data_IF_316450286138
#
_entry.id   IF_316450286138
#
_cell.length_a   1.000
_cell.length_b   1.000
_cell.length_c   1.000
_cell.angle_alpha   90.00
_cell.angle_beta   90.00
_cell.angle_gamma   90.00
#
_symmetry.space_group_name_H-M   'P 1'
#
loop_
_entity.id
_entity.type
_entity.pdbx_description
1 polymer ?
#
# COMPACT_ATOMS: atom_id res chain seq x y z
N UNK A 1 8.78 18.51 18.36
CA UNK A 1 7.60 18.04 17.41
C UNK A 1 7.55 19.29 16.65
N UNK A 2 7.96 19.01 14.88
CA UNK A 2 7.53 20.17 13.92
C UNK A 2 6.40 20.25 14.32
N UNK A 3 5.75 21.92 13.93
CA UNK A 3 4.20 22.26 13.94
C UNK A 3 3.91 21.61 12.86
N UNK A 4 3.02 20.68 13.02
CA UNK A 4 2.02 20.05 12.19
C UNK A 4 1.19 21.63 11.56
N UNK A 5 2.11 21.49 10.16
CA UNK A 5 0.74 22.78 9.71
C UNK A 5 -0.57 22.37 9.32
N UNK A 6 -1.13 23.29 9.06
CA UNK A 6 -2.84 23.16 9.19
C UNK A 6 -3.21 22.93 7.46
N UNK A 7 -4.04 22.09 7.36
CA UNK A 7 -4.31 21.68 5.80
C UNK A 7 -5.38 22.91 5.59
N UNK A 8 -5.00 23.52 4.90
CA UNK A 8 -6.20 24.60 3.29
C UNK A 8 -7.36 24.35 3.73
N UNK A 9 -7.96 26.07 3.52
CA UNK A 9 -9.28 25.58 3.96
C UNK A 9 -9.86 24.41 4.49
N UNK A 10 -11.10 23.97 3.63
CA UNK A 10 -12.08 22.82 4.79
C UNK A 10 -11.70 21.85 4.85
N UNK A 11 -9.72 21.34 4.57
CA UNK A 11 -9.01 20.08 5.01
C UNK A 11 -9.38 19.92 6.29
N UNK A 12 -9.14 21.12 7.43
CA UNK A 12 -9.10 20.74 8.64
C UNK A 12 -10.86 20.32 9.28
N UNK A 13 -12.07 20.91 8.59
CA UNK A 13 -13.07 20.58 8.64
C UNK A 13 -13.22 19.51 8.32
N UNK A 14 -12.86 19.03 7.45
CA UNK A 14 -13.52 17.52 6.79
C UNK A 14 -12.36 16.70 7.51
N UNK A 15 -11.17 16.66 8.02
CA UNK A 15 -10.41 15.70 8.40
C UNK A 15 -10.58 15.31 9.91
N UNK A 16 -11.36 16.53 10.73
CA UNK A 16 -12.45 16.76 12.46
C UNK A 16 -13.68 15.21 12.03
N UNK A 17 -14.14 15.92 10.99
CA UNK A 17 -15.64 15.08 10.59
C UNK A 17 -15.12 13.26 10.65
N UNK A 18 -14.03 13.46 9.58
CA UNK A 18 -13.82 11.91 9.94
C UNK A 18 -13.02 11.53 10.80
N UNK A 19 -12.18 11.58 11.57
CA UNK A 19 -11.73 11.42 12.33
C UNK A 19 -11.90 10.93 14.33
N UNK A 20 -13.05 12.21 13.98
CA UNK A 20 -13.63 12.02 15.80
C UNK A 20 -14.21 11.07 16.77
N UNK A 21 -15.09 10.09 15.92
CA UNK A 21 -15.73 8.64 16.17
C UNK A 21 -15.65 7.54 14.74
N UNK A 22 -14.49 8.14 14.34
CA UNK A 22 -14.14 7.09 12.91
C UNK A 22 -15.32 7.57 11.78
N UNK A 23 -14.75 6.92 10.48
CA UNK A 23 -15.56 7.21 9.84
C UNK A 23 -17.28 6.38 9.27
N UNK A 24 -17.24 5.02 10.41
CA UNK A 24 -18.53 4.41 10.51
C UNK A 24 -19.48 5.27 11.32
N UNK A 25 -19.01 5.91 12.42
CA UNK A 25 -19.96 7.22 12.94
C UNK A 25 -20.61 7.67 12.04
N UNK A 26 -20.22 8.46 10.71
CA UNK A 26 -20.91 9.98 9.71
C UNK A 26 -21.96 9.00 9.81
N UNK A 27 -22.90 10.25 9.94
CA UNK A 27 -24.68 10.33 9.40
C UNK A 27 -24.34 10.11 7.52
N UNK A 28 -25.85 9.88 7.45
CA UNK A 28 -25.75 10.18 5.86
C UNK A 28 -26.19 11.48 5.58
N UNK A 29 -26.68 12.42 6.33
CA UNK A 29 -26.26 14.03 5.94
C UNK A 29 -24.46 14.19 5.41
N UNK A 30 -23.84 13.80 6.71
CA UNK A 30 -22.31 13.94 6.53
C UNK A 30 -21.64 13.52 5.07
N UNK A 31 -21.70 12.21 4.90
CA UNK A 31 -21.36 11.22 3.82
C UNK A 31 -21.65 11.68 2.16
N UNK A 32 -22.97 12.26 2.57
CA UNK A 32 -23.57 12.96 0.98
C UNK A 32 -22.94 14.40 0.70
N UNK A 33 -22.46 15.10 2.22
CA UNK A 33 -21.65 16.46 1.99
C UNK A 33 -20.15 16.14 2.06
N UNK A 34 -20.07 15.15 2.11
CA UNK A 34 -18.72 14.35 1.69
C UNK A 34 -18.39 14.06 0.31
N UNK A 35 -19.33 13.47 -0.40
CA UNK A 35 -19.47 13.27 -1.35
C UNK A 35 -19.67 14.28 -2.56
N UNK A 36 -20.50 15.42 -2.27
CA UNK A 36 -20.75 16.26 -2.69
C UNK A 36 -19.39 17.31 -3.16
N UNK A 37 -18.48 17.78 -1.70
CA UNK A 37 -17.66 17.97 -1.88
C UNK A 37 -16.47 17.49 -2.71
N UNK A 38 -16.52 16.15 -2.65
CA UNK A 38 -15.31 15.24 -3.51
C UNK A 38 -15.60 15.59 -5.37
N UNK A 39 -16.89 15.49 -5.42
CA UNK A 39 -17.42 15.87 -7.08
C UNK A 39 -17.12 17.45 -6.69
N UNK A 40 -17.46 18.43 -6.73
CA UNK A 40 -16.87 20.23 -6.54
C UNK A 40 -15.34 19.99 -6.70
N UNK A 41 -14.58 19.32 -5.77
CA UNK A 41 -12.85 19.05 -5.66
C UNK A 41 -12.39 18.43 -7.25
N UNK A 42 -13.25 17.58 -8.04
CA UNK A 42 -12.73 16.48 -8.99
C UNK A 42 -13.44 17.06 -10.44
N UNK A 43 -14.29 18.54 -10.50
CA UNK A 43 -14.00 19.26 -12.15
C UNK A 43 -13.33 19.82 -12.45
N UNK A 44 -12.69 19.71 -13.67
CA UNK A 44 -11.93 20.31 -14.65
C UNK A 44 -12.39 21.80 -14.38
N UNK A 45 -10.90 22.63 -14.12
CA UNK A 45 -11.71 24.01 -14.04
C UNK A 45 -12.01 24.81 -15.58
N UNK A 46 -13.32 25.76 -15.26
CA UNK A 46 -13.57 25.96 -16.70
C UNK A 46 -12.74 26.37 -17.48
N UNK A 47 -12.84 25.77 -19.10
CA UNK A 47 -11.83 26.16 -20.14
C UNK A 47 -11.01 24.99 -20.52
N UNK A 48 -11.03 23.73 -19.59
CA UNK A 48 -10.19 22.21 -20.24
C UNK A 48 -11.11 21.83 -21.00
N UNK A 49 -10.43 21.67 -22.21
CA UNK A 49 -11.37 20.29 -23.28
C UNK A 49 -11.47 19.15 -22.58
N UNK A 50 -12.36 18.28 -22.93
CA UNK A 50 -12.59 16.96 -22.37
C UNK A 50 -12.17 16.07 -23.40
N UNK A 51 -10.97 15.36 -22.90
CA UNK A 51 -10.59 14.06 -23.41
C UNK A 51 -11.66 13.01 -23.93
N UNK A 52 -11.03 12.09 -24.49
CA UNK A 52 -12.43 11.05 -24.50
C UNK A 52 -12.51 10.05 -23.14
N UNK A 53 -13.56 9.93 -23.10
CA UNK A 53 -14.49 9.08 -21.71
C UNK A 53 -13.25 8.25 -20.57
N UNK A 54 -12.37 8.67 -20.05
CA UNK A 54 -12.16 7.71 -18.88
C UNK A 54 -12.94 6.89 -18.51
N UNK A 55 -12.18 5.68 -18.62
CA UNK A 55 -12.75 4.53 -17.53
C UNK A 55 -12.53 4.35 -16.17
N UNK A 56 -13.24 3.33 -15.69
CA UNK A 56 -13.12 3.76 -14.00
C UNK A 56 -11.44 3.28 -13.08
N UNK A 57 -10.68 4.47 -13.43
CA UNK A 57 -9.55 4.11 -12.94
C UNK A 57 -9.13 4.71 -11.94
N UNK A 58 -8.41 4.35 -10.88
CA UNK A 58 -8.30 5.29 -9.46
C UNK A 58 -7.40 6.08 -9.82
N UNK A 59 -7.10 7.09 -10.80
CA UNK A 59 -5.97 7.98 -11.59
C UNK A 59 -6.83 9.42 -10.53
N UNK A 60 -6.59 10.22 -10.01
CA UNK A 60 -6.18 11.93 -10.22
C UNK A 60 -5.26 11.93 -11.45
N UNK A 61 -5.69 11.30 -13.42
CA UNK A 61 -5.02 12.23 -13.90
C UNK A 61 -4.83 13.51 -13.92
N UNK A 62 -3.69 13.68 -12.81
CA UNK A 62 -2.78 15.32 -13.43
C UNK A 62 -2.12 14.89 -14.77
N UNK A 63 -2.95 15.87 -15.74
CA UNK A 63 -2.43 15.65 -17.26
C UNK A 63 -0.97 16.43 -17.26
N UNK A 64 0.42 15.82 -17.98
CA UNK A 64 1.17 15.51 -17.78
C UNK A 64 1.88 17.00 -18.39
N UNK A 65 1.70 17.84 -17.72
CA UNK A 65 1.93 19.69 -18.27
C UNK A 65 1.68 20.66 -17.48
N UNK A 66 0.79 19.87 -16.26
CA UNK A 66 0.49 21.02 -15.58
C UNK A 66 1.73 21.26 -14.37
N UNK A 67 2.06 22.36 -14.60
CA UNK A 67 3.26 22.99 -13.68
C UNK A 67 3.32 22.23 -12.35
N UNK A 68 4.57 21.25 -11.65
CA UNK A 68 4.54 20.61 -10.67
C UNK A 68 4.89 21.23 -9.52
N UNK A 69 4.82 22.28 -9.88
CA UNK A 69 5.21 23.67 -8.88
C UNK A 69 4.13 24.22 -8.42
N UNK A 70 2.92 24.16 -7.96
CA UNK A 70 2.19 24.79 -7.28
C UNK A 70 1.57 24.34 -6.13
N UNK A 71 1.82 25.35 -5.23
CA UNK A 71 1.32 24.80 -3.42
C UNK A 71 0.27 23.81 -3.62
N UNK A 72 -0.03 23.02 -2.41
CA UNK A 72 -0.90 22.60 -2.01
C UNK A 72 -2.34 23.02 -1.81
N UNK A 73 -3.16 23.15 -3.16
CA UNK A 73 -4.18 23.93 -3.26
C UNK A 73 -5.41 23.05 -2.33
N UNK A 74 -6.56 24.04 -1.81
CA UNK A 74 -7.43 23.43 -0.89
C UNK A 74 -8.45 22.28 -1.68
N UNK A 75 -8.60 22.36 -3.12
CA UNK A 75 -9.16 21.94 -3.95
C UNK A 75 -8.52 20.46 -4.13
N UNK A 76 -7.12 20.18 -4.37
CA UNK A 76 -6.46 18.62 -4.29
C UNK A 76 -6.70 18.28 -2.86
N UNK A 77 -5.98 19.23 -1.66
CA UNK A 77 -6.69 18.11 -0.35
C UNK A 77 -8.25 17.95 -0.24
N UNK A 78 -9.18 18.73 -0.32
CA UNK A 78 -10.62 18.52 0.14
C UNK A 78 -11.05 17.05 -0.85
N UNK A 79 -10.04 16.61 -2.48
CA UNK A 79 -10.40 15.91 -3.31
C UNK A 79 -9.53 14.63 -2.53
N UNK A 80 -8.08 14.33 -1.82
CA UNK A 80 -7.64 13.65 -1.33
C UNK A 80 -8.60 12.83 -0.02
N UNK A 81 -9.16 14.05 0.74
CA UNK A 81 -9.99 13.39 2.46
C UNK A 81 -11.06 13.18 2.03
N UNK A 82 -11.85 13.61 0.87
CA UNK A 82 -13.07 13.12 0.25
C UNK A 82 -13.60 12.12 -0.62
N UNK A 83 -12.51 11.32 -1.72
CA UNK A 83 -12.29 10.31 -2.74
C UNK A 83 -12.82 9.10 -2.04
N UNK A 84 -12.85 8.56 -0.93
CA UNK A 84 -13.58 7.31 -0.33
C UNK A 84 -15.05 7.41 -0.18
N UNK A 85 -15.57 9.10 -0.17
CA UNK A 85 -17.02 9.01 -0.64
C UNK A 85 -17.46 9.27 -1.82
N UNK A 86 -16.96 9.05 -2.97
CA UNK A 86 -16.76 9.35 -4.19
C UNK A 86 -18.30 8.81 -4.70
N UNK A 87 -19.63 8.51 -5.46
CA UNK A 87 -20.55 8.35 -6.03
C UNK A 87 -20.28 6.65 -7.04
N UNK A 88 -18.66 7.55 -7.24
CA UNK A 88 -18.05 6.46 -8.93
C UNK A 88 -18.33 5.50 -8.15
N UNK A 89 -19.08 4.18 -8.86
CA UNK A 89 -19.37 3.17 -8.52
C UNK A 89 -18.10 1.87 -7.99
N UNK A 90 -16.96 1.72 -8.52
CA UNK A 90 -15.94 1.31 -8.58
C UNK A 90 -14.89 1.28 -7.69
N UNK A 91 -14.61 1.84 -6.72
CA UNK A 91 -13.49 2.36 -5.82
C UNK A 91 -14.26 0.62 -4.83
N UNK A 92 -12.91 -0.27 -4.66
CA UNK A 92 -13.40 -1.58 -3.84
C UNK A 92 -13.32 -0.74 -2.14
N UNK A 93 -14.01 -2.00 -1.39
CA UNK A 93 -14.23 -1.32 -0.01
C UNK A 93 -12.71 -0.98 0.49
N UNK A 94 -11.69 -2.19 0.25
CA UNK A 94 -10.88 -1.78 0.88
C UNK A 94 -9.82 -0.94 0.51
N UNK A 95 -9.80 -0.24 -0.62
CA UNK A 95 -9.49 1.30 -1.13
C UNK A 95 -10.33 2.81 -0.13
N UNK A 96 -11.54 2.19 -0.13
CA UNK A 96 -11.91 2.97 0.42
C UNK A 96 -11.86 3.47 1.99
N UNK A 97 -11.07 1.50 2.85
CA UNK A 97 -10.91 1.79 3.77
C UNK A 97 -9.10 2.33 4.09
N UNK A 98 -8.78 2.19 3.34
CA UNK A 98 -7.00 2.36 3.20
C UNK A 98 -6.77 3.99 2.48
N UNK A 99 -7.39 4.71 1.86
CA UNK A 99 -7.47 5.72 1.26
C UNK A 99 -6.09 5.46 0.25
N UNK A 100 -5.91 4.98 -0.39
CA UNK A 100 -4.27 4.45 -0.72
C UNK A 100 -4.36 5.34 -2.40
N UNK A 101 -4.94 6.31 -2.74
CA UNK A 101 -5.08 6.66 -3.79
C UNK A 101 -4.45 7.94 -3.18
N UNK A 102 -4.09 8.39 -2.34
CA UNK A 102 -2.78 9.71 -1.13
C UNK A 102 -1.78 9.21 -1.49
N UNK A 103 -1.04 7.88 -1.12
CA UNK A 103 0.30 7.53 -1.39
C UNK A 103 0.07 7.37 -3.24
N UNK A 104 -0.29 6.98 -3.81
CA UNK A 104 -0.74 7.35 -5.13
C UNK A 104 -0.24 8.40 -6.17
N UNK A 105 -1.05 9.77 -5.24
CA UNK A 105 -0.57 11.18 -5.28
C UNK A 105 0.70 11.57 -5.34
N UNK A 106 0.94 10.71 -3.84
CA UNK A 106 2.44 10.91 -3.64
C UNK A 106 3.55 10.40 -4.01
N UNK A 107 4.04 9.47 -4.73
CA UNK A 107 4.93 8.76 -5.08
C UNK A 107 4.46 9.09 -6.90
N UNK A 108 3.48 9.47 -7.69
CA UNK A 108 3.31 10.20 -9.03
C UNK A 108 4.47 10.91 -9.47
N UNK A 109 5.28 11.96 -8.07
CA UNK A 109 5.93 12.93 -8.89
C UNK A 109 7.17 12.11 -8.46
N UNK A 110 7.91 11.07 -7.99
CA UNK A 110 8.86 10.17 -8.05
C UNK A 110 8.68 8.95 -8.90
N UNK A 111 7.87 9.11 -10.02
CA UNK A 111 7.67 8.01 -11.21
C UNK A 111 8.75 6.92 -11.77
N UNK A 112 9.60 7.99 -11.79
CA UNK A 112 10.87 7.69 -12.73
C UNK A 112 11.91 6.74 -11.53
N UNK A 113 11.98 6.86 -10.31
CA UNK A 113 12.37 6.14 -9.53
C UNK A 113 11.77 6.36 -7.33
N UNK A 114 10.82 5.36 -7.51
CA UNK A 114 9.93 5.69 -6.16
C UNK A 114 11.12 5.41 -4.87
N UNK A 115 11.79 4.76 -4.72
CA UNK A 115 12.19 3.96 -3.72
C UNK A 115 12.41 4.90 -2.72
N UNK A 116 13.09 5.73 -2.77
CA UNK A 116 13.18 6.82 -1.47
C UNK A 116 12.22 7.34 -0.88
N UNK A 117 11.72 7.69 -1.54
CA UNK A 117 10.25 8.27 -1.77
C UNK A 117 8.74 7.39 -0.93
N UNK A 118 9.06 6.12 -1.35
CA UNK A 118 8.31 5.00 -0.68
C UNK A 118 8.94 4.90 0.52
N UNK A 119 10.29 4.44 0.66
CA UNK A 119 10.53 4.59 2.17
C UNK A 119 10.66 5.31 3.03
N UNK A 120 10.45 6.56 2.80
CA UNK A 120 10.24 7.94 3.36
C UNK A 120 8.86 7.94 3.32
N UNK A 121 7.70 7.61 2.74
CA UNK A 121 6.72 7.61 3.18
C UNK A 121 6.11 6.45 4.69
N UNK A 122 6.64 5.32 4.01
CA UNK A 122 6.63 4.20 5.10
C UNK A 122 6.44 5.03 6.53
N UNK A 123 8.45 5.24 6.55
CA UNK A 123 8.63 5.81 7.87
C UNK A 123 8.09 6.71 7.98
N UNK A 124 7.10 8.00 7.41
CA UNK A 124 6.39 9.20 8.14
C UNK A 124 5.09 8.18 8.23
N UNK A 125 4.61 7.23 7.62
CA UNK A 125 3.79 6.27 8.16
C UNK A 125 3.87 5.63 9.60
N UNK A 126 5.06 5.49 10.36
CA UNK A 126 5.13 4.17 11.23
C UNK A 126 5.25 5.45 12.04
N UNK A 127 6.24 6.40 12.10
CA UNK A 127 6.41 7.84 12.75
C UNK A 127 5.02 8.12 13.51
N UNK A 128 3.50 8.22 12.67
CA UNK A 128 2.82 9.00 13.02
C UNK A 128 2.37 7.66 14.11
N UNK A 129 2.31 6.78 13.93
CA UNK A 129 1.41 4.99 14.49
C UNK A 129 2.40 5.80 15.88
N UNK A 130 3.63 5.93 16.09
CA UNK A 130 4.73 5.87 16.94
C UNK A 130 4.37 6.75 17.94
N UNK A 131 3.97 8.17 17.38
CA UNK A 131 4.05 8.81 18.22
C UNK A 131 2.55 8.95 19.06
N UNK A 132 1.52 8.15 18.18
CA UNK A 132 0.27 8.06 18.71
C UNK A 132 0.12 7.28 19.58
N UNK A 133 1.08 6.27 19.75
CA UNK A 133 1.65 5.30 21.09
C UNK A 133 2.26 5.55 22.24
N UNK A 134 2.39 7.05 21.89
CA UNK A 134 3.29 7.78 23.28
C UNK A 134 2.12 8.37 24.05
N UNK A 135 1.23 8.62 23.43
CA UNK A 135 -0.35 9.05 24.48
C UNK A 135 -0.73 8.53 25.60
N UNK A 136 -0.80 8.62 26.66
CA UNK A 136 -1.30 7.59 27.90
C UNK A 136 -2.40 7.11 27.72
N UNK A 137 -2.51 5.73 27.38
CA UNK A 137 -3.85 5.37 27.16
C UNK A 137 -3.82 3.76 28.18
N UNK A 138 -4.72 3.48 28.67
CA UNK A 138 -5.53 2.08 29.34
C UNK A 138 -7.16 1.92 28.82
N UNK A 139 -6.76 0.61 28.46
CA UNK A 139 -7.86 0.06 28.08
C UNK A 139 -7.75 -1.40 28.12
N UNK A 140 -9.04 -2.38 27.88
CA UNK A 140 -9.00 -3.51 28.85
C UNK A 140 -8.20 -4.09 27.46
N UNK A 141 -6.97 -4.97 28.17
CA UNK A 141 -6.14 -5.50 27.93
C UNK A 141 -5.15 -4.79 26.72
N UNK A 142 -5.28 -3.52 27.28
CA UNK A 142 -3.73 -2.69 26.79
C UNK A 142 -3.64 -1.68 27.91
N UNK A 143 -2.07 -1.84 28.60
CA UNK A 143 -1.40 -0.88 29.41
C UNK A 143 -0.36 -0.84 28.84
N UNK A 144 0.44 0.36 30.11
CA UNK A 144 1.68 0.30 29.56
C UNK A 144 2.69 -0.52 28.77
N UNK A 145 2.83 -1.77 29.32
CA UNK A 145 3.81 -2.71 28.57
C UNK A 145 3.90 -2.99 27.71
N UNK A 146 2.52 -3.12 27.06
CA UNK A 146 1.74 -3.40 25.68
C UNK A 146 2.35 -2.29 24.86
N UNK A 147 2.07 -1.06 24.97
CA UNK A 147 2.21 0.04 24.59
C UNK A 147 4.05 0.13 24.18
N UNK A 148 4.40 -0.16 25.74
CA UNK A 148 6.27 -0.37 25.78
C UNK A 148 6.80 -1.13 24.18
N UNK A 149 6.31 -2.21 24.17
CA UNK A 149 6.71 -3.44 23.40
C UNK A 149 5.81 -3.09 22.07
N UNK A 150 4.72 -2.29 21.91
CA UNK A 150 4.67 -1.74 20.17
C UNK A 150 5.90 -0.60 20.23
N UNK A 151 5.90 0.28 20.76
CA UNK A 151 6.63 0.97 20.89
C UNK A 151 8.18 0.61 20.01
N UNK A 152 8.68 -0.04 20.95
CA UNK A 152 10.20 -0.60 20.76
C UNK A 152 9.99 -1.67 19.18
N UNK A 153 9.01 -1.86 18.90
CA UNK A 153 9.25 -2.65 17.68
C UNK A 153 8.83 -1.96 16.64
N UNK A 154 7.87 -0.38 16.48
CA UNK A 154 7.83 0.50 15.62
C UNK A 154 9.58 1.20 15.52
N UNK A 155 10.09 1.03 16.49
CA UNK A 155 11.47 1.74 16.35
C UNK A 155 12.29 0.94 15.77
N UNK A 156 12.51 -0.67 16.19
CA UNK A 156 13.39 -1.58 15.55
C UNK A 156 12.90 -1.38 13.89
N UNK A 157 11.54 -1.45 13.19
CA UNK A 157 11.31 -1.30 12.53
C UNK A 157 11.81 0.18 11.55
N UNK A 158 11.64 1.27 12.16
CA UNK A 158 12.16 2.74 11.55
C UNK A 158 13.52 2.60 11.84
N UNK A 159 14.26 2.28 12.37
CA UNK A 159 15.48 2.25 12.21
C UNK A 159 16.66 1.09 11.25
N UNK A 160 15.38 0.03 10.59
CA UNK A 160 16.01 -0.94 9.68
C UNK A 160 15.27 -0.05 8.44
N UNK A 161 14.30 0.80 8.41
CA UNK A 161 13.78 2.14 7.04
C UNK A 161 15.03 2.66 7.15
N UNK A 162 15.51 3.58 8.06
CA UNK A 162 16.92 4.35 7.97
C UNK A 162 17.63 4.30 7.28
N UNK A 163 17.84 2.64 7.42
CA UNK A 163 19.42 1.72 6.80
C UNK A 163 18.93 1.61 5.50
N UNK A 164 18.01 1.55 4.98
CA UNK A 164 18.07 1.24 3.88
C UNK A 164 17.94 3.05 2.70
N UNK A 165 17.72 3.97 3.24
CA UNK A 165 17.67 4.92 2.66
C UNK A 165 19.27 5.41 2.10
N UNK A 166 19.42 6.02 1.41
CA UNK A 166 20.54 6.56 0.97
C UNK A 166 20.52 8.11 0.77
N UNK A 167 21.92 8.76 2.27
CA UNK A 167 21.80 10.25 1.69
C UNK A 167 22.69 10.57 0.84
N UNK A 168 22.34 11.70 0.83
CA UNK A 168 21.35 13.24 1.53
C UNK A 168 19.95 13.03 0.45
N UNK A 169 19.75 11.28 0.98
CA UNK A 169 17.87 11.97 0.27
C UNK A 169 17.72 12.34 1.45
N UNK A 170 16.20 13.44 1.03
CA UNK A 170 15.72 13.98 1.71
C UNK A 170 16.15 15.30 2.97
N UNK A 171 17.13 15.37 2.32
CA UNK A 171 17.98 16.45 3.59
C UNK A 171 17.81 17.72 3.11
N UNK A 172 16.39 18.64 4.29
CA UNK A 172 16.41 19.88 4.57
C UNK A 172 14.71 20.27 2.80
N UNK A 173 14.68 19.18 2.41
CA UNK A 173 13.74 19.22 1.20
C UNK A 173 12.14 19.72 1.96
N UNK A 174 12.09 21.03 2.44
CA UNK A 174 10.52 21.07 3.15
C UNK A 174 9.33 20.71 1.97
N UNK A 175 9.24 20.41 0.73
CA UNK A 175 8.33 20.11 -0.17
C UNK A 175 8.10 18.71 0.28
N UNK A 176 8.99 17.60 0.27
CA UNK A 176 8.97 16.47 0.76
C UNK A 176 8.05 16.57 2.04
N UNK A 177 8.83 17.43 2.75
CA UNK A 177 8.20 17.59 4.36
C UNK A 177 6.78 17.58 4.08
N UNK A 178 6.29 18.50 3.46
CA UNK A 178 5.00 19.35 3.52
C UNK A 178 4.16 17.87 3.11
N UNK A 179 4.65 17.62 1.95
CA UNK A 179 3.42 16.47 1.25
C UNK A 179 3.64 15.22 2.18
N UNK A 180 4.54 14.24 2.95
CA UNK A 180 4.42 13.99 3.61
C UNK A 180 3.37 13.96 4.59
N UNK A 181 3.64 15.17 5.66
CA UNK A 181 2.37 15.51 6.24
C UNK A 181 0.99 15.43 6.06
N UNK A 182 0.48 15.81 4.26
CA UNK A 182 -0.50 15.62 3.85
C UNK A 182 -1.01 14.20 3.63
N UNK A 183 0.27 13.40 3.48
CA UNK A 183 -0.06 11.89 3.12
C UNK A 183 -0.46 11.46 4.72
N UNK A 184 0.45 11.94 5.42
CA UNK A 184 0.37 11.07 6.64
C UNK A 184 -1.57 11.73 7.66
N UNK A 185 -2.10 12.59 7.20
CA UNK A 185 -3.20 13.44 7.74
C UNK A 185 -3.75 12.67 6.94
N UNK A 186 -4.04 12.31 5.37
CA UNK A 186 -5.29 12.29 4.74
C UNK A 186 -5.49 10.95 4.74
N UNK A 187 -4.34 10.10 5.06
CA UNK A 187 -4.52 8.39 4.97
C UNK A 187 -4.96 7.94 6.63
N UNK A 188 -4.28 8.72 7.64
CA UNK A 188 -4.63 7.99 9.38
C UNK A 188 -6.12 8.37 9.28
N UNK A 189 -7.23 8.01 8.72
CA UNK A 189 -8.92 8.21 8.56
C UNK A 189 -9.35 6.46 9.05
N UNK A 190 -9.16 6.50 10.72
CA UNK A 190 -9.83 4.98 10.91
C UNK A 190 -11.52 4.63 10.47
N UNK A 191 -11.87 4.03 10.30
CA UNK A 191 -13.30 3.71 10.44
C UNK A 191 -14.25 3.58 11.97
N UNK A 192 -13.40 3.17 13.02
CA UNK A 192 -13.87 2.89 14.53
C UNK A 192 -13.23 4.22 15.37
N UNK A 193 -13.85 4.57 16.53
CA UNK A 193 -12.79 5.38 17.56
C UNK A 193 -11.96 4.23 18.57
N UNK A 194 -11.91 2.44 18.01
CA UNK A 194 -10.75 2.13 18.36
C UNK A 194 -9.57 2.49 18.21
N UNK A 195 -8.83 2.84 18.95
CA UNK A 195 -7.37 2.79 19.02
C UNK A 195 -6.76 2.28 18.09
N UNK A 196 -6.55 0.48 18.67
CA UNK A 196 -5.94 -0.15 17.65
C UNK A 196 -6.00 -0.45 16.40
N UNK A 197 -7.49 0.24 15.81
CA UNK A 197 -7.38 0.18 14.05
C UNK A 197 -6.31 1.31 13.61
N UNK A 198 -5.55 1.99 14.32
CA UNK A 198 -4.85 2.66 13.60
C UNK A 198 -3.21 1.85 13.34
N UNK A 199 -3.12 1.13 14.27
CA UNK A 199 -2.14 0.16 14.11
C UNK A 199 -2.36 -0.90 13.24
N UNK A 200 -3.72 -1.59 12.57
CA UNK A 200 -3.97 -2.24 11.65
C UNK A 200 -3.65 -1.49 10.48
N UNK A 201 -4.07 -0.22 10.27
CA UNK A 201 -4.50 0.84 9.02
C UNK A 201 -2.76 1.38 8.95
N UNK A 202 -2.33 1.57 9.43
CA UNK A 202 -1.03 2.63 9.07
C UNK A 202 -0.11 0.65 8.41
N UNK A 203 -0.47 -0.56 9.57
CA UNK A 203 0.64 -1.43 8.88
C UNK A 203 -0.18 -2.00 7.58
N UNK A 204 -1.23 -1.85 7.40
CA UNK A 204 -1.60 -1.93 5.82
C UNK A 204 -1.00 -1.20 4.81
N UNK A 205 -1.15 0.21 5.42
CA UNK A 205 0.17 1.24 4.16
C UNK A 205 1.04 0.54 4.10
N UNK A 206 1.91 0.41 5.11
CA UNK A 206 3.48 -0.02 5.24
C UNK A 206 3.86 -1.23 4.18
N UNK A 207 2.78 -2.57 3.88
CA UNK A 207 2.44 -3.32 3.74
C UNK A 207 2.48 -2.93 1.99
N UNK A 208 1.31 -2.37 1.28
CA UNK A 208 1.27 -1.82 0.54
C UNK A 208 2.23 -0.61 -0.75
N UNK A 209 3.02 -0.27 0.17
CA UNK A 209 4.14 0.46 0.05
C UNK A 209 5.34 -0.55 -0.37
N UNK A 210 5.52 -1.31 0.55
CA UNK A 210 6.63 -2.10 -0.02
C UNK A 210 5.76 -3.32 -0.68
N UNK A 211 4.99 -3.75 -1.04
CA UNK A 211 4.80 -4.36 -2.54
C UNK A 211 5.03 -4.23 -3.38
N UNK A 212 4.64 -2.66 -3.45
CA UNK A 212 5.12 -1.95 -4.79
C UNK A 212 6.61 -1.74 -4.63
N UNK A 213 7.42 -1.45 -4.00
CA UNK A 213 8.54 -0.92 -3.94
C UNK A 213 9.81 -2.77 -4.22
N UNK A 214 9.35 -3.45 -3.98
CA UNK A 214 9.68 -4.73 -4.23
C UNK A 214 9.29 -5.38 -5.20
N UNK A 215 7.46 -5.12 -5.75
CA UNK A 215 7.84 -4.91 -7.47
C UNK A 215 8.42 -3.90 -8.44
N UNK A 216 8.44 -2.83 -8.29
CA UNK A 216 9.27 -1.89 -8.72
C UNK A 216 10.10 -2.26 -9.35
N UNK A 217 11.57 -2.56 -7.94
CA UNK A 217 12.91 -3.63 -7.74
C UNK A 217 12.68 -4.64 -8.88
N UNK A 218 12.29 -5.79 -8.50
CA UNK A 218 12.30 -7.02 -9.27
C UNK A 218 11.71 -6.81 -10.73
N UNK A 219 11.21 -5.53 -11.47
CA UNK A 219 11.01 -5.41 -12.38
C UNK A 219 12.36 -4.65 -13.09
N UNK A 220 12.51 -3.78 -12.21
CA UNK A 220 13.88 -3.08 -13.13
C UNK A 220 15.12 -3.85 -12.96
N UNK A 221 15.11 -4.94 -11.80
CA UNK A 221 16.23 -6.29 -12.26
C UNK A 221 16.15 -7.12 -13.52
N UNK A 222 14.80 -7.28 -13.87
CA UNK A 222 14.19 -7.97 -14.83
C UNK A 222 14.59 -7.42 -16.10
N UNK A 223 14.86 -5.91 -16.07
CA UNK A 223 15.05 -4.61 -17.10
C UNK A 223 16.56 -5.17 -17.27
N UNK A 224 17.60 -4.71 -15.97
CA UNK A 224 18.91 -5.00 -16.37
C UNK A 224 19.62 -6.02 -16.23
N UNK A 225 18.46 -7.27 -16.32
CA UNK A 225 19.17 -8.87 -16.64
C UNK A 225 18.95 -8.67 -18.73
N UNK A 226 18.22 -8.30 -19.04
CA UNK A 226 17.73 -8.33 -20.54
C UNK A 226 18.50 -7.28 -21.50
N UNK A 227 18.50 -6.21 -20.32
CA UNK A 227 19.95 -5.09 -21.44
C UNK A 227 21.66 -5.65 -20.82
N UNK A 228 21.72 -6.81 -19.68
CA UNK A 228 23.04 -7.71 -20.03
C UNK A 228 23.75 -6.75 -19.14
N UNK A 229 23.29 -5.90 -17.90
CA UNK A 229 24.15 -5.09 -17.11
C UNK A 229 23.59 -6.06 -15.79
N UNK A 230 24.98 -6.90 -15.88
CA UNK A 230 24.97 -7.74 -14.02
C UNK A 230 24.64 -6.49 -13.17
N UNK A 231 25.42 -5.44 -13.11
CA UNK A 231 25.64 -4.68 -11.54
C UNK A 231 24.25 -4.25 -11.16
N UNK A 232 23.45 -3.48 -12.25
CA UNK A 232 22.11 -2.98 -12.24
C UNK A 232 21.41 -4.08 -11.79
N UNK A 233 21.66 -5.35 -12.14
CA UNK A 233 20.49 -7.02 -11.95
C UNK A 233 20.48 -7.35 -10.56
N UNK A 234 22.16 -7.29 -9.92
CA UNK A 234 22.42 -7.68 -8.76
C UNK A 234 22.03 -6.56 -7.71
N UNK A 235 22.52 -5.27 -7.74
CA UNK A 235 21.95 -3.92 -7.27
C UNK A 235 20.32 -3.74 -7.35
N UNK A 236 19.46 -4.03 -8.11
CA UNK A 236 17.69 -4.11 -8.03
C UNK A 236 17.55 -5.28 -7.56
N UNK A 237 17.99 -6.88 -7.38
CA UNK A 237 17.74 -8.01 -6.85
C UNK A 237 18.02 -7.46 -5.43
N UNK A 238 18.59 -7.30 -5.09
CA UNK A 238 19.02 -6.39 -3.51
C UNK A 238 18.21 -5.76 -2.78
N UNK A 239 17.64 -4.62 -3.73
CA UNK A 239 16.82 -3.85 -2.96
C UNK A 239 15.83 -4.55 -3.29
N UNK A 240 15.28 -5.28 -3.75
CA UNK A 240 13.84 -6.15 -3.98
C UNK A 240 13.69 -7.12 -2.54
N UNK A 241 14.96 -7.66 -2.23
CA UNK A 241 15.02 -8.16 -0.63
C UNK A 241 15.21 -7.78 0.01
N UNK A 242 15.49 -6.54 0.01
CA UNK A 242 15.20 -5.70 1.11
C UNK A 242 14.29 -4.84 1.67
N UNK A 243 13.49 -4.71 0.20
CA UNK A 243 11.74 -4.23 0.28
C UNK A 243 10.54 -5.36 1.04
N UNK A 244 11.56 -6.63 0.29
CA UNK A 244 10.43 -7.59 0.92
C UNK A 244 10.41 -8.34 2.13
N UNK A 245 12.15 -7.79 2.20
CA UNK A 245 11.93 -8.02 4.65
C UNK A 245 11.00 -6.95 5.14
N UNK A 246 10.94 -5.66 4.84
CA UNK A 246 10.20 -5.01 5.30
C UNK A 246 8.44 -5.57 5.64
N UNK A 247 8.23 -6.26 5.00
CA UNK A 247 6.87 -6.99 5.48
C UNK A 247 7.09 -7.68 6.43
N UNK A 248 8.18 -8.41 6.67
CA UNK A 248 8.23 -9.51 8.11
C UNK A 248 8.24 -8.03 8.88
N UNK A 249 8.52 -7.26 8.92
CA UNK A 249 9.20 -6.05 9.65
C UNK A 249 7.82 -5.67 10.38
N UNK A 250 7.16 -5.50 9.28
CA UNK A 250 5.47 -4.31 9.56
C UNK A 250 5.12 -5.80 10.53
N UNK A 251 4.90 -6.99 10.44
CA UNK A 251 4.15 -7.85 10.98
C UNK A 251 4.55 -8.25 12.07
N UNK A 252 5.42 -8.02 12.74
CA UNK A 252 5.94 -8.22 13.80
C UNK A 252 5.63 -6.88 14.95
N UNK A 253 5.38 -5.84 14.14
CA UNK A 253 5.10 -5.05 14.95
C UNK A 253 3.10 -5.13 14.84
N UNK A 254 2.25 -5.54 13.87
CA UNK A 254 1.21 -6.18 13.47
C UNK A 254 1.31 -7.15 14.70
N UNK A 255 1.57 -8.09 14.78
CA UNK A 255 1.91 -9.01 16.13
C UNK A 255 1.32 -8.72 17.83
N UNK A 256 1.41 -7.39 17.95
CA UNK A 256 1.54 -6.90 19.23
C UNK A 256 -0.36 -6.23 19.09
N UNK A 257 -0.66 -6.57 18.26
CA UNK A 257 -2.62 -6.78 18.21
C UNK A 257 -2.95 -8.27 18.32
N UNK A 258 -4.15 -8.04 19.41
CA UNK A 258 -4.04 -9.38 19.89
C UNK A 258 -5.44 -9.84 19.36
N UNK A 259 -6.08 -10.85 19.02
CA UNK A 259 -7.18 -11.64 18.48
C UNK A 259 -8.12 -10.45 18.70
N UNK A 260 -8.76 -10.44 20.65
CA UNK A 260 -9.53 -9.61 20.80
C UNK A 260 -9.31 -8.00 20.35
N UNK A 261 -8.46 -7.47 20.62
CA UNK A 261 -8.30 -6.02 19.46
C UNK A 261 -8.53 -5.80 18.51
N UNK A 262 -8.06 -6.98 17.82
CA UNK A 262 -8.45 -7.04 16.06
C UNK A 262 -10.34 -7.35 16.41
N UNK A 263 -10.90 -8.05 16.98
CA UNK A 263 -12.31 -8.37 16.48
C UNK A 263 -13.23 -6.88 17.17
N UNK A 264 -12.29 -6.04 18.07
CA UNK A 264 -12.46 -4.84 18.51
C UNK A 264 -13.45 -3.89 17.64
N UNK A 265 -12.59 -3.64 16.41
CA UNK A 265 -12.67 -2.96 15.34
C UNK A 265 -13.51 -3.54 14.13
N UNK A 266 -13.30 -4.86 13.98
CA UNK A 266 -13.11 -5.80 12.82
C UNK A 266 -14.17 -5.16 12.10
N UNK A 267 -15.95 -5.76 12.60
CA UNK A 267 -17.11 -5.24 12.14
C UNK A 267 -16.98 -3.65 11.20
N UNK A 268 -15.96 -2.42 12.04
CA UNK A 268 -16.53 -1.25 11.42
C UNK A 268 -15.79 -1.30 9.87
N UNK A 269 -14.56 -2.62 9.79
CA UNK A 269 -14.11 -2.35 8.46
C UNK A 269 -14.95 -3.00 7.05
N UNK A 270 -15.98 -3.27 7.72
CA UNK A 270 -16.74 -4.08 6.44
C UNK A 270 -16.14 -5.19 5.71
N UNK A 271 -16.23 -4.76 4.01
CA UNK A 271 -16.09 -5.95 3.24
C UNK A 271 -14.46 -5.67 3.28
N UNK A 272 -13.73 -4.72 3.58
CA UNK A 272 -12.29 -4.34 3.08
C UNK A 272 -11.25 -5.80 3.18
N UNK A 273 -10.44 -6.22 2.55
CA UNK A 273 -9.88 -8.01 2.81
C UNK A 273 -8.36 -7.62 1.92
N UNK A 274 -7.83 -8.16 2.62
CA UNK A 274 -6.26 -8.45 2.00
C UNK A 274 -6.17 -8.69 0.39
N UNK A 275 -7.18 -9.57 0.64
CA UNK A 275 -7.17 -10.43 -1.35
C UNK A 275 -7.43 -9.56 -2.27
N UNK A 276 -8.28 -7.91 -1.53
CA UNK A 276 -8.02 -6.78 -3.11
C UNK A 276 -7.21 -6.37 -3.10
N UNK A 277 -5.84 -6.69 -1.95
CA UNK A 277 -4.80 -5.79 -2.57
C UNK A 277 -3.94 -5.93 -4.13
N UNK A 278 -4.03 -5.20 -5.11
CA UNK A 278 -3.62 -5.11 -5.82
C UNK A 278 -1.85 -5.02 -5.93
N UNK A 279 -1.36 -4.65 -5.20
CA UNK A 279 -0.15 -3.95 -5.08
C UNK A 279 0.50 -5.13 -4.80
N UNK A 280 -0.52 -6.21 -3.72
CA UNK A 280 0.37 -7.51 -3.06
C UNK A 280 0.34 -8.79 -5.05
N UNK A 281 -0.81 -8.79 -5.30
CA UNK A 281 -0.52 -9.38 -6.29
C UNK A 281 0.23 -9.10 -7.57
N UNK A 282 0.39 -7.91 -7.92
CA UNK A 282 1.57 -7.35 -8.76
C UNK A 282 2.89 -7.62 -8.34
N UNK A 283 3.32 -7.38 -7.21
CA UNK A 283 4.46 -8.10 -6.46
C UNK A 283 4.75 -9.72 -6.94
N UNK A 284 3.69 -10.40 -6.58
CA UNK A 284 3.69 -11.80 -6.71
C UNK A 284 4.27 -11.83 -7.82
N UNK A 285 3.41 -11.51 -9.22
CA UNK A 285 3.29 -11.06 -10.63
C UNK A 285 4.99 -11.16 -11.29
N UNK A 286 5.43 -10.07 -10.71
CA UNK A 286 6.94 -9.29 -10.67
C UNK A 286 7.86 -10.61 -10.65
N UNK A 287 7.34 -11.28 -9.44
CA UNK A 287 8.56 -11.82 -8.80
C UNK A 287 8.81 -13.45 -9.29
N UNK A 288 7.39 -13.59 -9.52
CA UNK A 288 6.99 -15.12 -9.03
C UNK A 288 6.34 -15.53 -10.53
N UNK A 289 5.83 -14.72 -11.67
CA UNK A 289 5.08 -15.48 -12.33
C UNK A 289 3.68 -14.89 -11.68
N UNK A 290 2.40 -15.90 -13.39
CA UNK A 290 0.69 -15.55 -12.83
C UNK A 290 0.27 -17.30 -11.93
N UNK A 291 0.21 -17.42 -10.88
CA UNK A 291 -0.48 -18.00 -9.76
C UNK A 291 -2.27 -18.50 -10.65
N UNK A 292 -2.20 -19.91 -11.54
CA UNK A 292 -3.25 -19.99 -11.68
C UNK A 292 -4.26 -20.18 -10.81
N UNK A 293 -4.10 -20.82 -9.43
CA UNK A 293 -4.78 -21.02 -8.59
C UNK A 293 -6.03 -19.53 -8.36
N UNK A 294 -5.28 -18.28 -8.28
CA UNK A 294 -5.78 -16.55 -8.67
C UNK A 294 -6.87 -16.48 -9.19
N UNK A 295 -7.13 -17.25 -10.17
CA UNK A 295 -7.56 -16.74 -11.72
C UNK A 295 -8.99 -16.46 -10.97
N UNK A 296 -9.96 -17.39 -10.52
CA UNK A 296 -11.30 -17.13 -9.93
C UNK A 296 -11.55 -15.78 -9.21
N UNK A 297 -10.26 -15.88 -8.18
CA UNK A 297 -10.63 -14.05 -7.25
C UNK A 297 -10.13 -12.89 -8.41
N UNK A 298 -9.46 -13.32 -9.05
CA UNK A 298 -9.28 -12.09 -9.96
C UNK A 298 -10.42 -11.88 -11.17
N UNK A 299 -11.19 -12.58 -11.10
CA UNK A 299 -12.57 -12.45 -12.27
C UNK A 299 -13.52 -12.85 -11.15
N UNK A 300 -13.93 -12.29 -9.87
CA UNK A 300 -14.52 -11.84 -9.19
C UNK A 300 -14.51 -10.50 -8.56
N UNK A 301 -13.36 -10.20 -8.40
CA UNK A 301 -12.81 -8.65 -8.12
C UNK A 301 -12.80 -8.12 -9.24
N UNK A 302 -13.54 -7.14 -9.45
CA UNK A 302 -13.55 -6.02 -10.84
C UNK A 302 -12.76 -5.44 -10.91
N UNK A 303 -11.43 -4.81 -9.97
CA UNK A 303 -10.28 -3.84 -10.47
C UNK A 303 -9.18 -4.93 -10.52
N UNK A 304 -8.98 -6.71 -10.18
CA UNK A 304 -8.52 -7.05 -10.94
C UNK A 304 -8.50 -7.81 -11.68
N UNK A 305 -9.81 -8.05 -12.40
CA UNK A 305 -10.04 -8.73 -13.60
C UNK A 305 -8.64 -8.75 -14.66
N UNK A 306 -8.38 -7.87 -14.79
CA UNK A 306 -7.01 -7.17 -15.50
C UNK A 306 -5.75 -8.09 -15.94
N UNK A 307 -5.52 -8.74 -14.40
CA UNK A 307 -4.49 -9.54 -13.97
C UNK A 307 -4.36 -10.87 -15.20
N UNK A 308 -5.79 -11.45 -15.35
CA UNK A 308 -6.33 -12.63 -15.62
C UNK A 308 -5.81 -12.63 -17.74
N UNK A 309 -5.45 -11.35 -17.46
CA UNK A 309 -5.00 -10.91 -19.57
C UNK A 309 -3.62 -10.44 -19.76
N UNK A 310 -3.46 -10.79 -21.15
CA UNK A 310 -1.94 -10.01 -21.44
C UNK A 310 -2.01 -8.11 -21.22
N UNK A 311 -0.78 -8.15 -20.80
CA UNK A 311 0.42 -8.87 -20.81
C UNK A 311 0.42 -9.16 -19.19
N UNK A 312 -0.15 -8.68 -18.46
CA UNK A 312 -0.23 -9.18 -17.46
C UNK A 312 -0.18 -10.73 -16.86
N UNK A 313 -1.11 -11.79 -17.41
CA UNK A 313 -0.97 -13.45 -17.50
C UNK A 313 0.17 -13.63 -17.77
N UNK A 314 0.99 -12.92 -19.03
CA UNK A 314 1.96 -13.92 -19.66
C UNK A 314 3.30 -13.17 -19.47
N UNK A 315 3.56 -12.11 -17.49
CA UNK A 315 4.78 -11.79 -17.64
C UNK A 315 5.81 -12.67 -17.77
N UNK A 316 6.87 -12.60 -18.23
CA UNK A 316 8.46 -12.53 -17.65
C UNK A 316 8.61 -12.18 -16.12
N UNK A 317 8.82 -12.87 -15.21
CA UNK A 317 8.99 -12.38 -13.47
C UNK A 317 10.75 -12.77 -13.86
N UNK A 318 10.64 -12.05 -12.66
CA UNK A 318 12.34 -11.71 -11.80
C UNK A 318 13.05 -13.53 -12.16
N UNK A 319 12.22 -14.20 -11.65
CA UNK A 319 12.46 -15.52 -11.27
C UNK A 319 12.67 -16.19 -12.79
N UNK A 320 12.35 -16.01 -13.73
CA UNK A 320 12.57 -16.87 -14.42
C UNK A 320 13.92 -15.84 -15.46
N UNK A 321 13.64 -14.49 -15.19
CA UNK A 321 14.65 -14.01 -16.07
C UNK A 321 16.45 -14.30 -15.58
N UNK A 322 16.27 -14.82 -13.96
CA UNK A 322 17.45 -14.62 -13.34
C UNK A 322 17.85 -16.48 -13.97
N UNK A 323 17.21 -17.25 -13.75
CA UNK A 323 17.15 -18.49 -14.15
C UNK A 323 17.74 -18.57 -15.57
N UNK A 324 17.15 -18.05 -16.66
CA UNK A 324 17.77 -17.55 -18.03
C UNK A 324 19.00 -16.83 -17.85
N UNK A 325 19.71 -15.86 -17.04
CA UNK A 325 21.20 -15.37 -16.92
C UNK A 325 21.92 -16.48 -16.21
N UNK A 326 21.80 -17.76 -15.80
CA UNK A 326 22.52 -18.46 -15.56
C UNK A 326 23.92 -18.10 -14.28
N UNK A 327 23.48 -16.73 -13.93
CA UNK A 327 24.21 -16.51 -13.06
C UNK A 327 23.96 -16.94 -11.33
N UNK A 328 25.18 -16.94 -10.70
CA UNK A 328 24.98 -18.05 -9.57
C UNK A 328 24.74 -16.84 -8.65
N UNK A 329 25.40 -15.52 -8.77
CA UNK A 329 25.07 -14.40 -7.46
C UNK A 329 23.50 -13.89 -7.73
N UNK A 330 23.22 -13.53 -8.91
CA UNK A 330 22.05 -13.28 -9.02
C UNK A 330 20.79 -14.26 -8.71
N UNK A 331 21.20 -15.42 -8.50
CA UNK A 331 20.64 -16.75 -7.95
C UNK A 331 20.59 -17.33 -6.49
N UNK A 332 21.73 -16.64 -6.17
CA UNK A 332 22.13 -16.31 -4.65
C UNK A 332 20.94 -15.25 -3.93
N UNK A 333 21.05 -14.32 -4.58
CA UNK A 333 20.17 -12.71 -4.52
C UNK A 333 18.81 -13.11 -4.44
N UNK A 334 18.23 -13.84 -5.71
CA UNK A 334 16.77 -14.01 -5.71
C UNK A 334 16.45 -14.84 -4.31
N UNK A 335 17.40 -16.04 -4.04
CA UNK A 335 17.09 -16.85 -2.87
C UNK A 335 16.96 -15.84 -1.55
N UNK A 336 17.28 -14.87 -1.66
CA UNK A 336 17.32 -13.82 -0.22
C UNK A 336 15.62 -13.30 -0.40
N UNK A 337 15.20 -12.85 -1.83
CA UNK A 337 13.76 -12.40 -1.91
C UNK A 337 13.03 -13.38 -1.83
N UNK A 338 13.22 -14.59 -1.97
CA UNK A 338 12.09 -15.82 -1.62
C UNK A 338 11.88 -16.46 -0.59
N UNK A 339 13.00 -16.16 -0.03
CA UNK A 339 13.05 -16.65 1.71
C UNK A 339 12.16 -15.72 2.56
N UNK A 340 12.47 -14.02 2.19
CA UNK A 340 11.80 -13.23 2.76
C UNK A 340 10.29 -13.35 2.57
N UNK A 341 9.69 -13.37 1.19
CA UNK A 341 8.55 -13.65 0.80
C UNK A 341 7.64 -14.69 1.65
N UNK A 342 8.66 -16.28 1.70
CA UNK A 342 7.92 -17.08 2.04
C UNK A 342 7.42 -17.32 3.49
N UNK A 343 8.88 -16.52 4.07
CA UNK A 343 8.97 -16.33 5.94
C UNK A 343 7.68 -15.23 5.76
N UNK A 344 7.22 -14.54 5.12
CA UNK A 344 6.72 -13.29 5.24
C UNK A 344 4.59 -13.91 5.06
N UNK A 345 4.82 -15.04 4.30
CA UNK A 345 3.56 -15.26 3.51
C UNK A 345 3.04 -16.26 4.50
N UNK A 346 3.67 -17.15 5.57
CA UNK A 346 3.81 -18.19 6.52
C UNK A 346 3.41 -17.21 7.71
N UNK A 347 3.93 -16.50 7.96
CA UNK A 347 3.54 -15.58 8.84
C UNK A 347 2.17 -15.23 9.26
N UNK A 348 1.57 -14.38 8.23
CA UNK A 348 0.57 -13.74 7.70
C UNK A 348 -0.45 -15.00 7.57
N UNK A 349 -0.13 -15.96 7.16
CA UNK A 349 -1.24 -17.08 7.45
C UNK A 349 -1.49 -17.06 8.73
N UNK A 350 0.00 -17.47 9.65
CA UNK A 350 -0.21 -17.52 10.96
C UNK A 350 -1.42 -16.36 11.85
N UNK A 351 -0.64 -15.76 11.05
CA UNK A 351 -1.65 -14.00 11.69
C UNK A 351 -3.32 -14.61 11.61
N UNK A 352 -3.52 -14.74 10.16
CA UNK A 352 -5.09 -14.98 9.67
C UNK A 352 -5.46 -15.96 10.44
N UNK A 353 -4.96 -17.48 10.64
CA UNK A 353 -4.98 -18.47 11.52
C UNK A 353 -5.80 -18.03 13.15
N UNK A 354 -4.58 -17.17 13.66
CA UNK A 354 -5.07 -17.23 15.13
C UNK A 354 -5.79 -15.78 15.38
N UNK A 355 -6.29 -14.68 14.14
CA UNK A 355 -7.15 -13.46 14.54
C UNK A 355 -8.61 -13.95 13.45
N UNK A 356 -8.61 -14.66 12.91
CA UNK A 356 -9.81 -15.07 12.22
C UNK A 356 -10.91 -16.31 13.23
N UNK A 357 -12.23 -16.70 13.47
CA UNK A 357 -12.61 -17.56 13.54
C UNK A 357 -12.36 -18.87 12.67
N UNK A 358 -12.48 -20.07 13.23
CA UNK A 358 -11.83 -21.10 11.96
C UNK A 358 -13.64 -21.28 11.37
N UNK A 359 -14.71 -20.79 11.61
CA UNK A 359 -15.82 -21.19 11.01
C UNK A 359 -16.34 -19.76 9.84
N UNK A 360 -15.25 -18.29 9.95
CA UNK A 360 -15.82 -17.61 9.42
C UNK A 360 -15.37 -16.84 7.93
N UNK A 361 -16.03 -17.56 6.65
CA UNK A 361 -15.84 -16.88 5.13
C UNK A 361 -14.76 -15.54 5.73
N UNK A 362 -14.12 -15.71 4.67
CA UNK A 362 -12.58 -14.34 4.57
C UNK A 362 -13.65 -12.89 4.58
N UNK A 363 -13.85 -12.05 4.34
CA UNK A 363 -14.09 -10.64 4.60
C UNK A 363 -14.18 -10.28 2.92
N UNK A 364 -12.71 -10.72 2.20
CA UNK A 364 -12.86 -10.71 0.66
C UNK A 364 -13.35 -11.96 -0.10
N UNK A 365 -14.83 -12.58 0.19
CA UNK A 365 -15.23 -14.14 -0.35
C UNK A 365 -14.32 -15.38 -0.20
N UNK A 366 -13.50 -15.24 0.48
CA UNK A 366 -12.08 -16.28 0.64
C UNK A 366 -13.00 -17.28 1.64
N UNK A 367 -11.95 -18.80 1.89
CA UNK A 367 -11.93 -19.64 2.84
C UNK A 367 -10.73 -19.09 3.72
N UNK A 368 -11.19 -17.85 3.87
CA UNK A 368 -10.11 -17.20 5.10
C UNK A 368 -8.82 -18.15 5.22
N UNK A 369 -8.08 -18.73 5.83
CA UNK A 369 -6.91 -19.18 6.37
C UNK A 369 -6.99 -20.14 5.72
N UNK A 370 -7.81 -20.71 5.11
CA UNK A 370 -7.50 -22.31 4.34
C UNK A 370 -7.02 -21.46 2.76
N UNK A 371 -7.53 -20.61 2.38
CA UNK A 371 -6.78 -19.89 1.17
C UNK A 371 -5.41 -19.43 0.99
N UNK A 372 -5.32 -18.46 2.26
CA UNK A 372 -3.35 -18.34 2.51
C UNK A 372 -2.75 -19.49 2.45
N UNK A 373 -2.94 -21.02 3.08
CA UNK A 373 -2.57 -21.83 3.26
C UNK A 373 -2.71 -22.38 1.83
N UNK A 374 -3.36 -22.53 0.98
CA UNK A 374 -2.80 -23.17 -0.19
C UNK A 374 -1.89 -22.08 -1.46
N UNK A 375 -1.65 -20.91 -1.30
CA UNK A 375 -1.13 -20.05 -1.50
C UNK A 375 0.10 -19.77 -1.22
N UNK A 376 0.81 -20.36 -0.68
CA UNK A 376 1.90 -20.08 0.71
C UNK A 376 3.00 -20.29 -0.64
N UNK A 377 3.28 -21.35 -1.07
CA UNK A 377 3.94 -22.08 -1.77
C UNK A 377 3.87 -21.35 -3.27
N UNK A 378 4.83 -21.21 -4.55
CA UNK A 378 4.68 -20.43 -5.63
C UNK A 378 5.38 -21.43 -6.75
N UNK A 379 5.29 -22.65 -6.26
CA UNK A 379 5.97 -23.70 -7.62
C UNK A 379 5.04 -23.78 -8.63
N UNK A 380 3.89 -23.64 -8.61
CA UNK A 380 2.90 -23.89 -9.87
C UNK A 380 2.86 -22.58 -10.67
N UNK A 381 3.90 -21.59 -10.39
CA UNK A 381 3.00 -20.67 -11.32
C UNK A 381 3.64 -20.75 -12.32
N UNK A 382 3.35 -20.15 -13.95
CA UNK A 382 3.28 -19.65 -15.10
C UNK A 382 4.12 -18.73 -15.52
N UNK A 383 4.73 -18.73 -16.51
CA UNK A 383 5.64 -17.50 -16.99
C UNK A 383 5.54 -17.61 -18.50
N UNK A 384 5.36 -15.85 -18.95
CA UNK A 384 5.56 -16.28 -20.18
C UNK A 384 6.68 -15.79 -20.85
N UNK A 385 7.12 -15.59 -22.38
CA UNK A 385 8.27 -15.21 -22.70
C UNK A 385 9.19 -14.55 -22.47
N UNK A 386 10.27 -14.09 -22.83
CA UNK A 386 11.05 -12.68 -22.33
C UNK A 386 10.06 -11.91 -23.51
N UNK A 387 9.80 -10.89 -22.67
CA UNK A 387 9.29 -9.80 -23.23
C UNK A 387 9.50 -8.57 -22.10
N UNK A 388 9.19 -7.23 -22.77
CA UNK A 388 9.84 -5.94 -21.80
C UNK A 388 8.63 -6.05 -20.65
N UNK A 389 9.17 -5.23 -19.99
CA UNK A 389 8.32 -4.89 -18.24
C UNK A 389 7.11 -4.19 -19.03
N UNK A 390 5.69 -4.59 -18.50
CA UNK A 390 4.60 -3.53 -19.04
C UNK A 390 4.49 -2.25 -18.49
N UNK A 391 4.85 -0.65 -18.69
CA UNK A 391 4.40 0.14 -17.76
C UNK A 391 3.68 0.37 -16.84
N UNK A 392 2.75 -0.29 -16.58
CA UNK A 392 1.74 -0.55 -15.63
C UNK A 392 2.61 -1.09 -14.63
N UNK A 393 3.61 -1.76 -14.70
CA UNK A 393 4.46 -2.46 -13.71
C UNK A 393 5.00 -1.59 -12.68
N UNK A 394 5.21 0.01 -13.44
CA UNK A 394 5.96 0.68 -12.73
C UNK A 394 5.23 2.00 -11.76
N UNK A 395 3.97 1.37 -11.65
CA UNK A 395 2.93 2.56 -11.68
C UNK A 395 2.19 2.01 -9.81
N UNK A 396 2.16 2.70 -9.37
CA UNK A 396 1.45 2.13 -7.45
C UNK A 396 0.46 1.99 -8.21
N UNK A 397 -0.94 2.83 -9.03
CA UNK A 397 -1.73 2.29 -9.26
C UNK A 397 -1.65 1.72 -10.10
N UNK A 398 -2.73 0.82 -11.03
CA UNK A 398 -3.07 0.65 -12.48
C UNK A 398 -4.60 1.69 -13.11
N UNK A 399 -4.32 2.22 -13.45
CA UNK A 399 -5.35 2.74 -14.75
C UNK A 399 -6.23 2.60 -15.12
#
# INVERSE_FOLDING_TARGET
MAERAALPGRGEEILRMQSALGRAALSAAQRERLADWYEEASRPADGAARGPGLGPGLGLDLEPGLDLELELDERQVVALLTRPFSRRPDIPEYYRYTSLHVYDWFLTLYRQDPLEAGLTAIRATLVDLAERERAPLTLPGYGPAEAAERRARLAELIGELDRLLTPPWGAADQRLDRRLQVLVRCTGLPQSAVHHEHLFLRSVHACEVAFFLTRWSACRAVVAIAAGDREAALRHTGRTADCAELLSGVLRVLRTLSPEQFLSFREATGAASAVQSLNYHLAELAVYGYDPRKAGIFLHLGHLRQLNEQPLRDLWPLRAAIAAARDPELTAALGLVERSLLVWRGRHYGFGRSHLPHEVKGSGGTEGAGYLKRIVDKEICTTGPPAPVPEAMFRFALS
#
